data_IF_788218708285
#
_entry.id   IF_788218708285
#
_cell.length_a   1.000
_cell.length_b   1.000
_cell.length_c   1.000
_cell.angle_alpha   90.00
_cell.angle_beta   90.00
_cell.angle_gamma   90.00
#
_symmetry.space_group_name_H-M   'P 1'
#
loop_
_entity.id
_entity.type
_entity.pdbx_description
1 polymer ?
#
# COMPACT_ATOMS: atom_id res chain seq x y z
N UNK A 1 -1.97 15.17 -7.97
CA UNK A 1 -1.77 14.47 -9.44
C UNK A 1 -2.22 13.91 -9.80
N UNK A 2 -3.62 13.51 -10.59
CA UNK A 2 -3.80 11.93 -11.25
C UNK A 2 -3.22 11.37 -12.01
N UNK A 3 -2.38 11.06 -12.11
CA UNK A 3 -1.66 10.15 -13.18
C UNK A 3 -1.22 8.70 -12.71
N UNK A 4 -2.54 8.55 -11.81
CA UNK A 4 -2.23 7.35 -10.83
C UNK A 4 -3.56 6.54 -10.76
N UNK A 5 -3.65 6.71 -12.02
CA UNK A 5 -4.56 5.55 -13.03
C UNK A 5 -3.78 4.39 -13.28
N UNK A 6 -2.98 3.77 -12.13
CA UNK A 6 -2.42 2.40 -12.22
C UNK A 6 -3.33 1.21 -13.00
N UNK A 7 -3.34 0.72 -13.90
CA UNK A 7 -3.64 -0.19 -14.22
C UNK A 7 -4.28 -1.22 -13.96
N UNK A 8 -6.16 -0.66 -13.51
CA UNK A 8 -7.12 -1.51 -12.41
C UNK A 8 -6.61 -2.99 -12.61
N UNK A 9 -6.44 -3.52 -13.92
CA UNK A 9 -5.84 -5.11 -14.04
C UNK A 9 -4.49 -5.30 -13.08
N UNK A 10 -3.93 -4.76 -13.03
CA UNK A 10 -2.21 -5.20 -12.02
C UNK A 10 -2.62 -5.89 -10.94
N UNK A 11 -2.33 -7.08 -10.29
CA UNK A 11 -1.99 -7.66 -9.47
C UNK A 11 -1.94 -6.74 -7.82
N UNK A 12 -1.21 -5.51 -8.37
CA UNK A 12 -0.86 -4.57 -7.40
C UNK A 12 -1.82 -4.15 -7.12
N UNK A 13 -2.53 -3.26 -7.63
CA UNK A 13 -4.25 -2.57 -7.60
C UNK A 13 -4.74 -3.50 -6.91
N UNK A 14 -5.14 -4.83 -7.15
CA UNK A 14 -6.03 -5.46 -6.96
C UNK A 14 -5.92 -5.63 -5.08
N UNK A 15 -4.37 -6.11 -4.59
CA UNK A 15 -3.75 -6.41 -3.23
C UNK A 15 -4.17 -5.14 -2.47
N UNK A 16 -4.14 -4.08 -2.88
CA UNK A 16 -4.40 -2.32 -2.39
C UNK A 16 -5.64 -2.37 -2.02
N UNK A 17 -6.30 -2.68 -3.32
CA UNK A 17 -8.22 -2.46 -2.70
C UNK A 17 -8.85 -3.25 -1.55
N UNK A 18 -8.28 -4.63 -2.05
CA UNK A 18 -8.49 -5.56 -0.57
C UNK A 18 -8.22 -5.03 0.60
N UNK A 19 -6.68 -5.13 0.69
CA UNK A 19 -6.28 -4.68 1.63
C UNK A 19 -6.80 -3.24 2.50
N UNK A 20 -7.07 -2.21 1.68
CA UNK A 20 -7.97 -0.62 1.88
C UNK A 20 -9.96 -1.60 2.15
N UNK A 21 -10.46 -2.18 1.90
CA UNK A 21 -11.50 -2.69 2.15
C UNK A 21 -11.60 -3.38 3.52
N UNK A 22 -10.58 -4.42 3.80
CA UNK A 22 -10.34 -4.83 4.83
C UNK A 22 -10.03 -4.14 6.03
N UNK A 23 -9.43 -3.36 5.95
CA UNK A 23 -8.60 -2.34 7.25
C UNK A 23 -10.39 -1.43 7.33
N UNK A 24 -10.91 -1.39 7.09
CA UNK A 24 -12.44 -0.03 6.45
C UNK A 24 -13.18 -1.04 7.37
N UNK A 25 -13.26 -2.27 7.34
CA UNK A 25 -13.87 -3.43 8.15
C UNK A 25 -13.74 -3.68 9.63
N UNK A 26 -12.24 -3.08 10.20
CA UNK A 26 -11.83 -3.35 10.49
C UNK A 26 -12.24 -2.43 12.36
N UNK A 27 -12.89 -3.02 13.35
CA UNK A 27 -13.13 -2.31 14.96
C UNK A 27 -11.71 -2.02 15.64
N UNK A 28 -10.77 -2.86 15.15
CA UNK A 28 -9.57 -2.57 15.82
C UNK A 28 -8.56 -1.63 15.44
N UNK A 29 -8.79 0.00 16.16
CA UNK A 29 -7.58 0.88 15.64
C UNK A 29 -6.22 0.58 15.33
N UNK A 30 -5.63 -0.48 16.27
CA UNK A 30 -4.20 -1.29 16.21
C UNK A 30 -4.10 -1.58 15.23
N UNK A 31 -5.02 -2.80 14.84
CA UNK A 31 -5.10 -3.54 14.01
C UNK A 31 -5.13 -2.76 12.53
N UNK A 32 -6.29 -1.47 12.26
CA UNK A 32 -6.43 -1.18 10.85
C UNK A 32 -4.84 -0.08 11.05
N UNK A 33 -4.65 0.37 11.59
CA UNK A 33 -2.81 0.96 12.15
C UNK A 33 -1.84 0.08 11.01
N UNK A 34 -2.02 -0.82 11.95
CA UNK A 34 -1.37 -1.77 11.28
C UNK A 34 -1.10 -2.13 9.77
N UNK A 35 -2.81 -2.81 9.18
CA UNK A 35 -2.96 -2.84 7.69
C UNK A 35 -2.68 -1.44 7.09
N UNK A 36 -2.66 -0.55 7.56
CA UNK A 36 -2.45 0.71 6.65
C UNK A 36 -0.72 0.89 6.66
N UNK A 37 0.10 0.47 7.44
CA UNK A 37 1.46 0.04 7.09
C UNK A 37 1.83 -0.61 6.30
N UNK A 38 1.32 -2.04 6.53
CA UNK A 38 1.76 -3.25 5.24
C UNK A 38 1.29 -2.68 3.92
N UNK A 39 0.32 -1.99 3.81
CA UNK A 39 -0.61 -1.56 2.49
C UNK A 39 0.72 -0.40 1.82
N UNK A 40 1.60 0.65 2.96
CA UNK A 40 2.28 1.19 2.58
C UNK A 40 3.83 0.94 1.87
N UNK A 41 3.97 -0.42 2.69
CA UNK A 41 5.52 -1.25 2.48
C UNK A 41 5.29 -1.94 1.23
N UNK A 42 4.17 -2.88 1.14
CA UNK A 42 3.79 -3.53 -0.12
C UNK A 42 3.93 -2.83 -1.23
N UNK A 43 3.35 -1.70 -1.29
CA UNK A 43 3.27 -0.88 -2.38
C UNK A 43 4.82 0.12 -2.47
N UNK A 44 5.61 0.50 -1.72
CA UNK A 44 6.62 0.69 -1.64
C UNK A 44 7.77 -0.39 -2.22
N UNK A 45 7.91 -1.66 -1.77
CA UNK A 45 8.27 -2.31 -2.22
C UNK A 45 8.41 -3.26 -3.66
N UNK A 46 6.68 -3.38 -4.26
CA UNK A 46 6.47 -3.43 -5.87
C UNK A 46 6.83 -2.34 -6.71
N UNK A 47 6.66 -1.29 -6.55
CA UNK A 47 7.41 0.05 -7.00
C UNK A 47 8.91 0.09 -6.69
N UNK A 48 9.70 -0.20 -6.00
CA UNK A 48 11.35 -0.80 -6.68
C UNK A 48 11.40 -1.88 -6.68
N UNK A 49 10.65 -2.76 -6.78
CA UNK A 49 11.13 -3.69 -7.79
C UNK A 49 10.66 -3.40 -9.24
N UNK A 50 10.38 -3.00 -9.85
CA UNK A 50 9.81 -2.43 -10.63
C UNK A 50 10.67 -1.00 -11.68
N UNK A 51 11.80 -0.87 -10.45
CA UNK A 51 12.90 0.21 -10.92
C UNK A 51 12.32 1.76 -10.69
N UNK A 52 11.24 1.98 -9.84
CA UNK A 52 11.28 3.21 -9.26
C UNK A 52 11.82 3.51 -8.37
N UNK A 53 12.21 4.50 -8.44
CA UNK A 53 13.58 5.38 -7.40
C UNK A 53 12.94 6.16 -6.14
N UNK A 54 12.13 5.12 -5.45
CA UNK A 54 11.37 6.04 -4.30
C UNK A 54 11.80 5.84 -3.05
N UNK A 55 12.27 7.32 -2.57
CA UNK A 55 12.05 6.88 -0.89
C UNK A 55 11.46 6.25 0.31
N UNK A 56 12.43 5.77 1.19
CA UNK A 56 12.18 4.70 1.56
C UNK A 56 10.96 5.31 2.90
N UNK A 57 9.71 4.95 2.84
CA UNK A 57 8.73 5.10 3.64
C UNK A 57 9.34 5.70 5.31
N UNK A 58 8.73 6.43 5.76
CA UNK A 58 9.31 6.90 7.24
C UNK A 58 8.92 6.02 8.01
N UNK A 59 7.60 5.66 7.64
CA UNK A 59 7.02 4.52 8.75
C UNK A 59 8.25 3.29 9.10
N UNK A 60 9.21 3.17 7.92
CA UNK A 60 9.92 2.01 7.59
C UNK A 60 11.73 2.78 8.24
N UNK A 61 11.63 3.24 8.30
CA UNK A 61 13.09 4.12 8.76
C UNK A 61 12.64 3.98 9.94
N UNK A 62 13.45 2.64 10.94
CA UNK A 62 13.29 2.77 12.04
C UNK A 62 14.19 3.90 13.37
#
# INVERSE_FOLDING_TARGET
MPERAANQQSAIYRAIRLLREHSRGCNSIETRRLLIHTERWLVWMLRREEGEELPVPAELAG
#
